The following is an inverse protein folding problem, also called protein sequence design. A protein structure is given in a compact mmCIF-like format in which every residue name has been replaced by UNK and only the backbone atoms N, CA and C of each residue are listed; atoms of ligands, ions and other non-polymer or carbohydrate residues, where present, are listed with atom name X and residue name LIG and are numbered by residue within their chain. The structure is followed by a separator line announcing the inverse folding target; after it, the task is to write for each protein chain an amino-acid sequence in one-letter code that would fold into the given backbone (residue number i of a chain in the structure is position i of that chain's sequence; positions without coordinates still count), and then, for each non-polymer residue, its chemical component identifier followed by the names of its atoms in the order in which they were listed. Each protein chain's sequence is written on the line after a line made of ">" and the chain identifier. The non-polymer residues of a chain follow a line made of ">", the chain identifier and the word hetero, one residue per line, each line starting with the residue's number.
data_IF_227073328477
#
_entry.id   IF_227073328477
#
_cell.length_a   1.000
_cell.length_b   1.000
_cell.length_c   1.000
_cell.angle_alpha   90.00
_cell.angle_beta   90.00
_cell.angle_gamma   90.00
#
_symmetry.space_group_name_H-M   'P 1'
#
loop_
_entity.id
_entity.type
_entity.pdbx_description
1 polymer ?
#
# COMPACT_ATOMS: atom_id res chain seq x y z
N UNK A 1 -11.52 -17.77 -19.53
CA UNK A 1 -12.31 -16.44 -19.11
C UNK A 1 -11.55 -15.32 -19.00
N UNK A 2 -12.26 -14.60 -19.29
CA UNK A 2 -11.44 -12.76 -18.79
C UNK A 2 -11.21 -12.90 -17.90
N UNK A 3 -9.87 -12.18 -17.66
CA UNK A 3 -9.60 -11.89 -16.40
C UNK A 3 -9.95 -10.52 -15.77
N UNK A 4 -10.86 -11.09 -14.49
CA UNK A 4 -11.51 -9.83 -13.74
C UNK A 4 -10.28 -8.51 -13.54
N UNK A 5 -10.89 -7.56 -13.95
CA UNK A 5 -10.32 -5.95 -13.47
C UNK A 5 -10.54 -5.89 -12.28
N UNK A 6 -8.89 -5.69 -11.72
CA UNK A 6 -8.65 -5.04 -9.96
C UNK A 6 -7.79 -4.28 -10.10
N UNK A 7 -8.27 -2.68 -9.09
CA UNK A 7 -7.51 -1.88 -8.75
C UNK A 7 -6.01 -2.40 -8.13
N UNK A 8 -5.00 -1.63 -8.25
CA UNK A 8 -3.42 -1.10 -8.50
C UNK A 8 -3.48 -1.06 -6.53
N UNK A 9 -3.97 -2.05 -5.93
CA UNK A 9 -3.35 -2.01 -4.78
C UNK A 9 -1.93 -2.60 -4.36
N UNK A 10 -1.94 -1.90 -2.94
CA UNK A 10 -0.07 -2.18 -2.66
C UNK A 10 -0.28 -2.20 -0.61
N UNK A 11 0.63 -3.72 -0.63
CA UNK A 11 0.42 -3.70 0.47
C UNK A 11 2.23 -3.31 1.11
N UNK A 12 2.30 -3.78 2.18
CA UNK A 12 3.73 -3.41 2.22
C UNK A 12 4.87 -3.34 1.50
N UNK A 13 5.41 -5.18 1.36
CA UNK A 13 5.99 -5.03 0.71
C UNK A 13 6.09 -4.21 -0.86
N UNK A 14 5.17 -4.23 -1.45
CA UNK A 14 4.88 -3.68 -2.89
C UNK A 14 5.33 -1.95 -2.53
N UNK A 15 4.95 -1.37 -1.57
CA UNK A 15 5.46 -0.44 -0.99
C UNK A 15 6.83 0.11 -1.12
N UNK A 16 7.36 -0.55 -0.13
CA UNK A 16 8.80 -0.87 0.01
C UNK A 16 9.37 -1.65 -1.60
N UNK A 17 9.24 -2.16 -2.45
CA UNK A 17 9.58 -2.35 -3.48
C UNK A 17 9.73 -1.10 -4.43
N UNK A 18 8.45 -0.42 -4.22
CA UNK A 18 8.08 0.94 -5.05
C UNK A 18 9.25 2.22 -4.66
N UNK A 19 9.53 2.21 -3.38
CA UNK A 19 10.69 3.01 -3.08
C UNK A 19 11.93 2.40 -2.42
N UNK A 20 12.41 1.39 -3.01
CA UNK A 20 13.54 0.90 -2.98
C UNK A 20 13.97 1.28 -1.20
N UNK A 21 12.99 0.69 -0.46
CA UNK A 21 13.40 0.55 0.69
C UNK A 21 13.12 -0.42 1.56
N UNK A 22 13.44 -1.30 2.68
CA UNK A 22 12.81 -2.56 3.08
C UNK A 22 11.47 -2.15 3.73
N UNK A 23 11.06 -3.76 3.72
CA UNK A 23 9.24 -3.57 4.40
C UNK A 23 9.26 -3.28 5.41
N UNK A 24 10.32 -3.44 6.43
CA UNK A 24 10.35 -2.56 7.84
C UNK A 24 10.00 -1.06 7.67
N UNK A 25 10.88 -0.46 6.93
CA UNK A 25 10.39 1.05 6.56
C UNK A 25 8.87 1.06 6.15
N UNK A 26 8.06 0.70 5.42
CA UNK A 26 7.04 0.81 5.19
C UNK A 26 6.09 0.70 6.68
N UNK A 27 6.09 0.07 7.26
CA UNK A 27 5.49 -0.15 8.53
C UNK A 27 5.90 0.62 9.44
N UNK A 28 7.14 1.17 9.32
CA UNK A 28 7.53 2.13 9.99
C UNK A 28 6.92 3.73 9.87
N UNK A 29 6.84 3.95 8.11
CA UNK A 29 5.69 4.85 7.90
C UNK A 29 4.35 5.33 8.25
N UNK A 30 3.72 3.88 8.25
CA UNK A 30 2.72 3.73 8.61
C UNK A 30 2.30 3.76 9.73
N UNK A 31 3.29 3.63 10.75
CA UNK A 31 2.95 3.55 12.55
C UNK A 31 3.67 5.44 12.88
N UNK A 32 4.07 6.13 11.82
CA UNK A 32 4.40 6.97 12.16
C UNK A 32 3.47 8.21 11.34
N UNK A 33 2.45 7.70 10.71
CA UNK A 33 1.40 8.40 10.17
C UNK A 33 2.19 9.34 9.02
N UNK A 34 3.62 9.02 8.14
CA UNK A 34 3.77 9.33 6.83
C UNK A 34 2.94 8.32 5.50
N UNK A 35 3.23 7.11 6.20
CA UNK A 35 1.90 6.09 5.27
C UNK A 35 0.87 6.63 5.76
N UNK A 36 -0.44 6.75 5.66
CA UNK A 36 -2.00 7.25 6.02
C UNK A 36 -3.01 6.09 6.43
N UNK A 37 -3.90 6.44 6.85
CA UNK A 37 -4.64 5.11 6.37
C UNK A 37 -5.32 4.62 5.72
N UNK A 38 -5.18 2.58 5.66
CA UNK A 38 -5.23 2.36 4.79
C UNK A 38 -6.69 2.07 3.99
N UNK A 39 -6.68 2.39 2.36
CA UNK A 39 -7.69 2.28 1.51
C UNK A 39 -8.65 1.16 1.49
N UNK A 40 -7.88 0.27 2.20
CA UNK A 40 -8.51 -1.20 2.04
C UNK A 40 -7.51 -2.36 3.40
N UNK A 41 -9.05 -2.65 4.12
CA UNK A 41 -8.28 -3.78 5.13
C UNK A 41 -8.79 -5.70 4.54
N UNK A 42 -8.09 -6.05 4.62
CA UNK A 42 -8.56 -7.43 4.15
C UNK A 42 -7.96 -8.61 4.67
N UNK A 43 -8.43 -9.36 5.85
CA UNK A 43 -8.26 -10.42 6.42
C UNK A 43 -6.81 -9.85 7.56
N UNK A 44 -7.58 -8.48 7.87
CA UNK A 44 -6.43 -8.05 9.07
C UNK A 44 -5.01 -7.29 8.33
N UNK A 45 -5.01 -7.44 6.83
CA UNK A 45 -4.29 -6.96 5.95
C UNK A 45 -4.22 -5.56 5.54
N UNK A 46 -3.12 -4.54 5.62
CA UNK A 46 -3.92 -2.98 5.12
C UNK A 46 -2.85 -2.74 3.54
N UNK A 47 -3.88 -2.58 2.97
CA UNK A 47 -3.78 -2.02 1.55
C UNK A 47 -4.14 -1.12 0.99
N UNK A 48 -3.31 0.04 0.38
CA UNK A 48 -3.62 1.18 -0.07
C UNK A 48 -3.79 1.16 -2.05
N UNK A 49 -4.23 2.16 -2.35
CA UNK A 49 -4.55 2.58 -4.01
C UNK A 49 -2.79 3.14 -4.01
N UNK A 50 -3.09 2.74 -5.27
CA UNK A 50 -1.87 3.27 -6.23
C UNK A 50 -1.71 4.60 -6.10
N UNK A 51 -2.63 5.40 -6.33
CA UNK A 51 -2.53 7.07 -5.79
C UNK A 51 -2.25 7.74 -4.66
N UNK A 52 -2.95 6.95 -3.65
CA UNK A 52 -2.54 7.21 -2.19
C UNK A 52 -1.09 7.17 -2.00
N UNK A 53 -0.32 5.84 -2.54
CA UNK A 53 0.91 5.62 -2.68
C UNK A 53 2.21 6.44 -3.28
N UNK A 54 1.44 7.22 -4.23
CA UNK A 54 2.04 7.97 -5.39
C UNK A 54 2.15 9.44 -4.41
N UNK A 55 1.44 9.84 -3.66
CA UNK A 55 1.24 11.17 -3.12
C UNK A 55 2.87 10.80 -2.18
N UNK A 56 2.91 10.40 -1.33
CA UNK A 56 4.30 9.53 -0.65
C UNK A 56 5.16 10.79 -1.70
N UNK A 57 5.31 10.75 -2.74
CA UNK A 57 6.58 11.30 -3.51
C UNK A 57 6.26 12.78 -3.30
N UNK A 58 5.11 13.27 -3.47
CA UNK A 58 4.81 14.66 -3.67
C UNK A 58 5.27 15.48 -1.92
N UNK A 59 4.74 14.98 -0.64
CA UNK A 59 5.75 15.17 0.09
C UNK A 59 6.92 15.23 0.75
N UNK A 60 8.06 15.13 -0.05
CA UNK A 60 9.36 15.27 0.26
C UNK A 60 10.50 14.20 -0.90
N UNK A 61 11.39 13.97 -0.08
CA UNK A 61 12.64 13.01 -0.80
C UNK A 61 12.63 11.85 -1.89
N UNK A 62 11.31 11.32 -1.15
CA UNK A 62 10.79 9.79 -1.27
C UNK A 62 10.35 10.01 -2.43
N UNK A 63 11.37 8.94 -3.82
CA UNK A 63 10.87 9.08 -5.27
C UNK A 63 10.54 7.71 -5.20
N UNK A 64 9.67 7.49 -6.24
CA UNK A 64 9.03 6.12 -6.78
C UNK A 64 10.05 5.64 -7.57
N UNK A 65 10.82 4.64 -7.34
CA UNK A 65 11.57 4.21 -8.68
C UNK A 65 10.41 3.70 -10.05
N UNK A 66 10.44 4.61 -11.16
CA UNK A 66 9.46 4.60 -12.30
C UNK A 66 10.07 3.26 -12.71
N UNK A 67 10.99 2.31 -12.44
CA UNK A 67 10.90 1.32 -14.05
C UNK A 67 10.73 0.08 -12.90
N UNK A 68 10.19 0.11 -11.57
CA UNK A 68 9.56 -0.97 -10.59
C UNK A 68 7.93 -0.67 -10.83
N UNK A 69 7.87 0.85 -11.01
CA UNK A 69 6.35 1.25 -10.89
C UNK A 69 5.60 0.15 -12.27
N UNK A 70 6.43 0.32 -12.97
CA UNK A 70 6.13 0.08 -14.77
C UNK A 70 6.10 -1.72 -14.36
N UNK A 71 6.91 -2.43 -13.77
CA UNK A 71 7.32 -3.65 -13.35
C UNK A 71 6.33 -4.39 -12.53
N UNK A 72 5.86 -3.27 -11.74
CA UNK A 72 4.24 -3.98 -10.70
C UNK A 72 3.19 -3.53 -11.64
N UNK A 73 2.87 -2.48 -12.30
CA UNK A 73 2.13 -2.52 -13.23
C UNK A 73 1.71 -3.42 -14.20
N UNK A 74 3.41 -4.34 -14.42
CA UNK A 74 3.08 -5.22 -15.46
C UNK A 74 2.44 -6.74 -15.12
N UNK A 75 2.93 -7.42 -13.84
CA UNK A 75 2.44 -7.93 -13.17
C UNK A 75 0.68 -8.10 -12.99
N UNK A 76 0.19 -7.03 -13.10
CA UNK A 76 -1.03 -7.20 -12.85
C UNK A 76 -1.88 -6.32 -14.68
N UNK A 77 -2.06 -7.96 -15.21
CA UNK A 77 -2.13 -7.00 -16.56
C UNK A 77 -3.63 -6.41 -16.42
N UNK A 78 -4.67 -6.53 -15.86
CA UNK A 78 -5.86 -6.29 -16.26
C UNK A 78 -6.40 -4.96 -14.73
N UNK A 79 -4.84 -4.50 -14.28
CA UNK A 79 -4.66 -3.38 -13.39
C UNK A 79 -5.39 -2.23 -13.76
N UNK A 80 -6.06 -1.31 -12.97
CA UNK A 80 -6.31 0.19 -13.28
C UNK A 80 -6.08 0.70 -12.05
N UNK A 81 -5.62 1.89 -12.56
CA UNK A 81 -5.52 2.83 -11.59
C UNK A 81 -6.79 3.79 -10.80
N UNK A 82 -7.08 3.40 -9.38
CA UNK A 82 -8.34 4.44 -9.35
C UNK A 82 -7.91 5.42 -7.68
N UNK A 83 -8.57 6.51 -8.20
CA UNK A 83 -8.24 7.47 -7.48
C UNK A 83 -9.72 7.35 -6.20
N UNK A 84 -10.73 6.61 -6.77
CA UNK A 84 -11.84 7.62 -5.15
C UNK A 84 -12.00 6.18 -4.55
N UNK A 85 -11.78 5.98 -3.22
CA UNK A 85 -12.07 4.74 -2.06
C UNK A 85 -13.00 3.95 -2.24
N UNK A 86 -14.49 4.83 -2.45
CA UNK A 86 -15.54 4.49 -2.85
C UNK A 86 -15.98 3.68 -3.96
N UNK A 87 -15.12 3.83 -4.81
CA UNK A 87 -15.64 3.34 -5.75
C UNK A 87 -14.42 1.92 -6.12
N UNK A 88 -13.82 1.74 -4.60
CA UNK A 88 -13.05 0.09 -4.84
C UNK A 88 -14.05 -1.04 -4.73
N UNK A 89 -14.07 -2.50 -5.33
CA UNK A 89 -14.98 -3.22 -5.78
C UNK A 89 -14.63 -4.12 -4.40
N UNK A 90 -15.58 -4.49 -4.04
CA UNK A 90 -15.86 -5.60 -2.71
C UNK A 90 -14.71 -6.59 -2.65
N UNK A 91 -13.92 -6.20 -2.23
CA UNK A 91 -11.75 -7.41 -2.23
C UNK A 91 -12.23 -8.10 -0.71
N UNK A 92 -11.74 -9.09 -0.95
CA UNK A 92 -12.05 -9.96 0.08
C UNK A 92 -10.77 -10.68 0.47
N UNK A 93 -9.91 -10.91 1.68
CA UNK A 93 -9.20 -11.47 1.87
C UNK A 93 -9.86 -12.99 2.41
N UNK A 94 -8.89 -14.18 2.90
CA UNK A 94 -8.99 -15.57 2.70
C UNK A 94 -9.97 -15.78 4.07
N UNK A 95 -9.95 -14.62 5.33
CA UNK A 95 -10.65 -14.65 6.07
C UNK A 95 -12.72 -14.55 5.61
N UNK A 96 -12.75 -13.36 4.92
CA UNK A 96 -13.81 -12.95 4.38
C UNK A 96 -14.37 -13.43 3.22
N UNK A 97 -13.31 -14.39 2.70
CA UNK A 97 -14.24 -16.07 1.41
C UNK A 97 -14.45 -16.78 2.56
N UNK A 98 -13.64 -16.64 3.86
CA UNK A 98 -14.58 -18.02 4.64
C UNK A 98 -15.83 -17.64 5.10
N UNK A 99 -15.80 -16.31 5.37
CA UNK A 99 -17.11 -16.13 6.23
C UNK A 99 -18.23 -16.01 4.84
N UNK A 100 -17.58 -15.78 3.23
CA UNK A 100 -19.05 -15.39 2.72
C UNK A 100 -19.58 -17.57 1.87
N UNK A 101 -18.43 -18.52 2.62
CA UNK A 101 -18.64 -19.48 2.65
C UNK A 101 -18.80 -20.25 3.16
N UNK A 102 -19.35 -19.84 4.66
CA UNK A 102 -19.56 -20.42 5.68
C UNK A 102 -19.16 -21.33 6.16
N UNK A 103 -17.07 -21.03 6.14
CA UNK A 103 -16.11 -21.84 6.34
C UNK A 103 -15.25 -20.85 7.17
N UNK A 104 -14.26 -21.38 7.98
CA UNK A 104 -13.42 -20.77 8.47
C UNK A 104 -11.94 -20.71 7.37
N UNK A 105 -11.23 -19.63 8.08
CA UNK A 105 -10.14 -19.49 6.46
C UNK A 105 -8.60 -20.13 6.61
N UNK A 106 -8.98 -20.98 7.66
CA UNK A 106 -8.23 -22.49 7.36
C UNK A 106 -8.88 -23.80 6.14
N UNK A 107 -10.10 -23.47 6.07
CA UNK A 107 -10.47 -24.37 4.83
C UNK A 107 -10.41 -23.74 3.37
N UNK A 108 -10.46 -22.32 3.53
CA UNK A 108 -10.48 -21.30 2.50
C UNK A 108 -8.64 -21.42 2.03
N UNK A 109 -7.61 -21.56 2.85
CA UNK A 109 -6.59 -21.66 2.35
C UNK A 109 -5.96 -23.01 1.72
N UNK A 110 -6.88 -24.08 3.04
CA UNK A 110 -7.03 -25.88 2.31
C UNK A 110 -7.03 -25.97 0.57
N UNK A 111 -8.68 -25.26 0.73
CA UNK A 111 -9.17 -25.36 -0.72
C UNK A 111 -8.43 -24.69 -2.01
N UNK A 112 -7.40 -23.22 -1.89
CA UNK A 112 -6.48 -22.77 -2.13
C UNK A 112 -5.52 -23.71 -3.11
N UNK A 113 -5.29 -24.26 -1.79
CA UNK A 113 -3.61 -25.35 -1.93
C UNK A 113 -3.76 -26.73 -2.64
N UNK A 114 -5.29 -26.66 -2.74
CA UNK A 114 -5.58 -27.82 -3.64
C UNK A 114 -6.60 -27.21 -5.00
N UNK A 115 -6.59 -25.74 -5.43
CA UNK A 115 -7.19 -25.72 -6.65
C UNK A 115 -8.71 -25.94 -6.27
N UNK A 116 -9.45 -25.87 -5.39
CA UNK A 116 -10.92 -26.20 -5.31
C UNK A 116 -11.71 -24.93 -4.44
N UNK A 117 -11.03 -23.98 -5.09
CA UNK A 117 -11.52 -22.46 -5.05
C UNK A 117 -11.18 -21.90 -6.05
N UNK A 118 -11.75 -20.82 -6.81
CA UNK A 118 -10.90 -19.91 -7.60
C UNK A 118 -9.55 -19.36 -7.45
N UNK A 119 -8.81 -18.99 -8.26
CA UNK A 119 -7.42 -18.16 -8.18
C UNK A 119 -7.47 -17.36 -7.82
N UNK A 120 -6.74 -16.66 -6.85
CA UNK A 120 -7.24 -15.27 -6.52
C UNK A 120 -6.67 -14.23 -7.64
N UNK A 121 -7.57 -13.19 -7.73
CA UNK A 121 -7.42 -11.94 -8.36
C UNK A 121 -6.34 -11.32 -8.37
N UNK A 122 -6.17 -11.06 -7.10
CA UNK A 122 -4.25 -10.53 -6.64
C UNK A 122 -3.68 -11.51 -5.61
N UNK A 123 -2.56 -10.99 -5.66
CA UNK A 123 -1.34 -11.81 -4.70
C UNK A 123 -0.47 -10.85 -4.49
N UNK A 124 -0.99 -10.05 -3.22
CA UNK A 124 -0.01 -8.86 -2.38
C UNK A 124 0.34 -8.74 -1.21
N UNK A 125 2.08 -8.88 -0.89
CA UNK A 125 2.44 -9.09 -0.19
C UNK A 125 2.46 -10.92 0.59
N UNK A 126 2.42 -11.34 -0.33
CA UNK A 126 2.48 -13.01 -0.12
C UNK A 126 0.98 -13.40 0.51
N UNK A 127 -0.31 -11.90 0.37
CA UNK A 127 -1.89 -12.52 0.81
C UNK A 127 -2.63 -12.57 -0.43
N UNK A 128 -3.46 -13.70 -0.46
CA UNK A 128 -4.01 -14.03 -1.64
C UNK A 128 -5.38 -13.12 -1.25
N UNK A 129 -6.23 -12.45 -2.43
CA UNK A 129 -7.18 -11.02 -2.49
C UNK A 129 -8.09 -12.03 -3.81
N UNK A 130 -9.50 -11.65 -3.31
CA UNK A 130 -10.79 -11.73 -4.16
C UNK A 130 -11.16 -10.79 -4.32
N UNK A 131 -11.86 -10.67 -5.92
CA UNK A 131 -13.29 -10.11 -5.78
C UNK A 131 -14.51 -10.56 -5.59
N UNK A 132 -15.75 -10.24 -4.42
CA UNK A 132 -16.68 -11.27 -3.81
C UNK A 132 -17.56 -11.64 -5.36
N UNK A 133 -17.47 -11.07 -6.44
CA UNK A 133 -17.98 -11.77 -7.29
C UNK A 133 -16.95 -12.84 -7.77
N UNK A 134 -15.87 -12.91 -8.02
CA UNK A 134 -15.27 -13.65 -8.11
C UNK A 134 -15.66 -15.36 -7.29
N UNK A 135 -15.42 -15.06 -6.35
CA UNK A 135 -15.98 -15.96 -5.04
C UNK A 135 -17.38 -16.36 -5.44
N UNK A 136 -18.35 -15.80 -5.27
CA UNK A 136 -19.83 -15.72 -6.00
C UNK A 136 -19.76 -17.02 -6.88
N UNK A 137 -19.78 -16.19 -8.29
CA UNK A 137 -19.21 -17.03 -9.15
C UNK A 137 -19.54 -18.46 -8.96
N UNK A 138 -17.20 -18.57 -8.65
CA UNK A 138 -16.91 -19.88 -8.40
C UNK A 138 -17.47 -21.27 -7.40
N UNK A 139 -18.60 -20.34 -6.25
CA UNK A 139 -19.16 -21.36 -5.50
C UNK A 139 -20.61 -21.69 -6.44
N UNK A 140 -21.14 -20.66 -7.05
CA UNK A 140 -22.34 -20.99 -7.88
C UNK A 140 -22.08 -22.10 -8.91
N UNK A 141 -20.74 -21.73 -9.49
CA UNK A 141 -19.82 -22.99 -10.53
C UNK A 141 -19.73 -24.30 -9.57
N UNK A 142 -19.56 -24.50 -8.52
CA UNK A 142 -18.99 -25.69 -7.99
C UNK A 142 -20.50 -25.92 -6.90
N UNK A 143 -21.39 -25.27 -6.97
CA UNK A 143 -22.66 -25.37 -6.06
C UNK A 143 -22.23 -25.46 -4.67
N UNK A 144 -21.82 -24.58 -4.25
CA UNK A 144 -21.40 -23.98 -2.42
C UNK A 144 -22.75 -22.96 -2.22
N UNK A 145 -22.93 -23.49 -0.87
CA UNK A 145 -23.74 -22.59 -0.35
C UNK A 145 -23.34 -21.74 -0.47
N UNK A 146 -23.57 -20.01 -0.31
CA UNK A 146 -22.83 -18.76 -0.37
C UNK A 146 -24.49 -18.14 1.52
N UNK A 147 -23.39 -17.85 2.24
CA UNK A 147 -23.94 -16.75 3.27
C UNK A 147 -24.26 -15.48 3.11
N UNK A 148 -25.81 -15.52 3.01
CA UNK A 148 -26.54 -14.21 1.96
C UNK A 148 -26.62 -12.81 2.55
N UNK A 149 -26.21 -12.93 4.06
CA UNK A 149 -26.31 -12.19 5.21
C UNK A 149 -24.63 -11.43 4.82
N UNK A 150 -23.95 -11.80 4.97
CA UNK A 150 -22.58 -11.79 4.39
C UNK A 150 -22.07 -11.50 3.51
N UNK A 151 -22.79 -11.81 2.54
CA UNK A 151 -22.37 -11.60 0.96
C UNK A 151 -23.45 -9.63 0.99
N UNK A 152 -24.31 -9.36 1.74
CA UNK A 152 -25.28 -8.46 1.43
C UNK A 152 -24.14 -7.39 2.36
N UNK A 153 -23.68 -7.67 3.76
CA UNK A 153 -23.05 -6.59 4.62
C UNK A 153 -22.18 -6.49 3.87
N UNK A 154 -21.22 -6.79 3.14
CA UNK A 154 -20.33 -6.51 2.08
C UNK A 154 -20.16 -5.87 1.29
N UNK A 155 -21.48 -5.92 0.78
CA UNK A 155 -21.97 -4.72 -0.61
C UNK A 155 -22.12 -3.79 0.07
N UNK A 156 -22.66 -3.60 1.03
CA UNK A 156 -23.22 -2.41 1.76
C UNK A 156 -21.86 -1.85 2.09
N UNK A 157 -20.57 -2.64 2.65
CA UNK A 157 -19.63 -1.80 2.99
C UNK A 157 -19.41 -2.63 3.99
N UNK A 158 -20.37 -2.44 4.76
CA UNK A 158 -19.92 -3.59 6.17
C UNK A 158 -19.09 -4.52 6.24
N UNK A 159 -17.91 -4.27 7.15
CA UNK A 159 -17.15 -5.50 7.21
C UNK A 159 -16.97 -5.43 8.73
N UNK A 160 -17.34 -6.98 8.78
CA UNK A 160 -17.00 -7.59 10.48
C UNK A 160 -15.76 -6.59 10.84
N UNK A 161 -15.03 -6.50 12.39
CA UNK A 161 -14.29 -5.74 12.83
C UNK A 161 -12.87 -6.54 12.60
N UNK A 162 -12.09 -5.81 12.00
CA UNK A 162 -10.44 -6.67 11.91
C UNK A 162 -9.56 -6.21 12.90
N UNK A 163 -9.00 -7.31 13.80
CA UNK A 163 -7.68 -6.23 14.10
C UNK A 163 -6.86 -6.29 13.44
N UNK A 164 -6.32 -5.20 13.07
CA UNK A 164 -5.00 -4.83 11.74
C UNK A 164 -3.74 -5.59 12.56
N UNK A 165 -3.68 -6.33 11.75
CA UNK A 165 -1.74 -6.64 11.99
C UNK A 165 -0.95 -5.81 11.94
N UNK A 166 -0.37 -5.89 13.31
CA UNK A 166 0.47 -5.29 13.12
C UNK A 166 0.26 -4.07 14.68
N UNK A 167 1.33 -3.41 15.08
CA UNK A 167 1.64 -2.40 15.90
C UNK A 167 1.07 -1.36 15.64
N UNK A 168 0.05 -0.93 16.89
CA UNK A 168 -0.85 0.14 16.91
C UNK A 168 -0.10 1.64 16.76
N UNK A 169 -0.83 2.31 15.36
CA UNK A 169 0.12 3.43 15.42
C UNK A 169 -0.07 4.31 16.29
N UNK A 170 1.25 4.94 16.62
CA UNK A 170 1.93 5.54 18.25
C UNK A 170 0.60 6.99 17.55
N UNK A 171 0.09 7.38 19.05
CA UNK A 171 -0.68 8.89 18.88
C UNK A 171 0.30 9.72 17.98
N UNK A 172 -0.20 10.34 16.82
CA UNK A 172 0.69 10.92 16.23
C UNK A 172 1.83 11.98 17.01
N UNK A 173 2.82 11.92 17.31
CA UNK A 173 3.80 12.96 17.82
C UNK A 173 4.00 14.04 17.01
N UNK A 174 2.98 15.56 17.78
CA UNK A 174 3.88 16.34 16.98
C UNK A 174 4.35 16.58 16.42
N UNK A 175 4.97 15.96 15.16
CA UNK A 175 6.51 16.16 14.45
C UNK A 175 6.63 17.92 14.49
N UNK A 176 7.27 18.37 15.33
CA UNK A 176 7.61 20.11 14.78
C UNK A 176 7.80 20.04 13.40
N UNK A 177 7.15 21.03 13.11
CA UNK A 177 7.12 21.58 11.84
C UNK A 177 8.33 21.56 10.77
N UNK A 178 8.65 20.70 10.31
CA UNK A 178 9.79 20.79 9.59
C UNK A 178 9.95 22.00 9.22
N UNK A 179 11.17 22.43 9.46
CA UNK A 179 11.30 24.06 8.94
C UNK A 179 11.63 23.70 7.58
N UNK A 180 11.40 24.43 6.53
CA UNK A 180 11.58 24.23 5.04
C UNK A 180 13.22 24.35 4.86
N UNK A 181 13.77 23.37 4.19
CA UNK A 181 15.20 23.02 3.62
C UNK A 181 15.64 24.21 3.08
N UNK A 182 17.13 24.77 3.56
CA UNK A 182 17.65 25.56 2.86
C UNK A 182 17.24 25.77 1.65
N UNK A 183 17.35 26.72 0.92
CA UNK A 183 17.34 26.79 -0.77
C UNK A 183 18.57 26.58 -1.14
N UNK A 184 19.04 25.46 -2.54
CA UNK A 184 20.25 25.62 -2.76
C UNK A 184 21.08 26.52 -3.11
N UNK A 185 22.23 26.73 -2.72
CA UNK A 185 23.21 28.45 -3.08
C UNK A 185 24.30 27.48 -3.63
N UNK A 186 24.65 28.35 -5.33
CA UNK A 186 25.93 28.10 -5.41
C UNK A 186 27.03 29.25 -5.19
N UNK A 187 27.91 28.86 -5.14
CA UNK A 187 28.69 29.83 -5.03
C UNK A 187 30.40 29.64 -5.47
N UNK A 188 31.07 30.65 -5.93
CA UNK A 188 31.93 31.01 -7.00
C UNK A 188 33.61 30.75 -5.66
N UNK A 189 34.51 30.68 -6.65
CA UNK A 189 35.89 30.77 -5.67
C UNK A 189 35.78 31.82 -4.97
N UNK A 190 35.44 32.75 -5.44
CA UNK A 190 35.51 34.27 -4.47
C UNK A 190 34.72 33.89 -3.29
N UNK A 191 33.58 33.29 -3.18
CA UNK A 191 32.85 33.72 -2.17
C UNK A 191 33.24 32.37 -0.54
N UNK A 192 34.18 32.04 -0.64
CA UNK A 192 34.19 30.81 0.02
C UNK A 192 34.35 31.11 2.00
N UNK A 193 34.04 32.36 2.36
CA UNK A 193 33.54 32.51 3.75
C UNK A 193 32.11 32.90 3.38
N UNK A 194 31.61 33.01 2.30
CA UNK A 194 30.31 32.82 2.73
C UNK A 194 29.78 31.15 1.91
N UNK A 195 29.88 30.41 1.26
CA UNK A 195 30.00 29.41 1.42
C UNK A 195 30.37 28.32 2.77
N UNK A 196 31.55 28.42 3.21
CA UNK A 196 31.47 28.12 5.06
C UNK A 196 30.61 28.40 5.86
N UNK A 197 30.20 29.79 5.70
CA UNK A 197 29.06 30.43 6.64
C UNK A 197 27.94 29.42 6.51
N UNK A 198 27.41 29.66 5.26
CA UNK A 198 26.23 28.86 4.66
C UNK A 198 26.23 27.29 5.03
N UNK A 199 27.39 26.23 4.52
CA UNK A 199 27.55 24.97 5.16
C UNK A 199 27.61 24.54 6.70
N UNK A 200 28.23 25.67 7.85
CA UNK A 200 28.17 25.60 8.88
C UNK A 200 26.75 25.84 9.60
N UNK A 201 26.00 26.87 9.14
CA UNK A 201 24.71 26.85 8.97
C UNK A 201 23.40 25.88 9.08
N UNK A 202 23.92 25.14 7.70
CA UNK A 202 23.21 24.26 7.73
C UNK A 202 23.39 22.94 8.30
N UNK A 203 24.68 22.37 8.50
CA UNK A 203 25.26 21.15 9.40
C UNK A 203 24.30 21.46 11.21
N UNK A 204 24.64 22.79 11.55
CA UNK A 204 24.67 23.08 12.98
C UNK A 204 22.88 22.39 13.02
N UNK A 205 22.10 22.97 12.24
CA UNK A 205 20.68 22.61 11.83
C UNK A 205 20.03 20.88 11.85
N UNK A 206 21.45 20.16 11.91
CA UNK A 206 21.11 18.64 11.43
C UNK A 206 20.97 17.97 10.28
N UNK A 207 21.12 19.18 9.35
CA UNK A 207 20.74 18.49 7.72
C UNK A 207 22.12 18.05 7.29
N UNK A 208 21.71 16.94 6.30
CA UNK A 208 23.42 16.45 5.66
C UNK A 208 23.70 17.68 4.22
N UNK A 209 24.43 17.74 3.96
CA UNK A 209 24.89 18.26 2.61
C UNK A 209 25.95 17.99 1.27
N UNK A 210 25.55 17.88 -0.15
CA UNK A 210 25.49 17.51 -1.25
C UNK A 210 25.91 18.46 -2.37
N UNK A 211 27.68 18.60 -2.07
CA UNK A 211 28.22 19.48 -2.74
C UNK A 211 28.70 19.19 -4.65
N UNK A 212 28.02 19.89 -5.29
CA UNK A 212 27.88 19.45 -6.55
C UNK A 212 29.17 20.54 -7.31
N UNK A 213 30.45 19.83 -8.31
CA UNK A 213 31.05 21.07 -9.05
C UNK A 213 30.35 21.16 -9.98
N UNK A 214 30.04 22.52 -10.42
CA UNK A 214 29.79 22.96 -11.54
C UNK A 214 30.52 23.45 -12.55
N UNK A 215 31.07 22.80 -13.69
CA UNK A 215 31.73 23.32 -14.24
C UNK A 215 31.37 23.99 -15.54
#
# INVERSE_FOLDING_TARGET
>A
MAQARVPFLLGHAEVAFLYRVERQTSQKWRSEGTLGEPDLIASGNPYWLLGTVLELSAEGDRLVDQERLAAYKAKIPSGYVLHDQDQLPVILGNQEVGRVLGRDAQAVSRWRNRQRIAEPDLVLSGSPLWLLETVIDDARLRQRDLVASEVSALRVGQRSPQKPRGRRPAPAATRPSREPLPAAQTFTATDETAAAEFLASVLAKGYSVVIKPQR
#
